data_IF_353957036276
#
_entry.id   IF_353957036276
#
_cell.length_a   1.000
_cell.length_b   1.000
_cell.length_c   1.000
_cell.angle_alpha   90.00
_cell.angle_beta   90.00
_cell.angle_gamma   90.00
#
_symmetry.space_group_name_H-M   'P 1'
#
loop_
_entity.id
_entity.type
_entity.pdbx_description
1 polymer ?
#
# COMPACT_ATOMS: atom_id res chain seq x y z
N UNK A 1 10.79 -10.31 9.00
CA UNK A 1 9.62 -9.28 8.90
C UNK A 1 10.44 -7.64 8.26
N UNK A 2 9.69 -7.17 7.41
CA UNK A 2 10.83 -5.51 7.05
C UNK A 2 9.32 -4.94 7.32
N UNK A 3 9.93 -3.99 8.81
CA UNK A 3 8.90 -2.84 9.18
C UNK A 3 8.53 -1.93 8.21
N UNK A 4 7.59 -1.99 7.74
CA UNK A 4 7.09 -0.82 6.44
C UNK A 4 7.11 0.25 6.93
N UNK A 5 7.76 1.20 7.84
CA UNK A 5 7.81 2.12 8.23
C UNK A 5 9.12 2.62 7.88
N UNK A 6 9.69 1.84 7.57
CA UNK A 6 11.12 2.39 7.20
C UNK A 6 11.61 2.75 5.35
N UNK A 7 10.34 2.53 4.82
CA UNK A 7 10.65 2.98 3.11
C UNK A 7 10.14 4.57 3.03
N UNK A 8 11.80 5.18 2.59
CA UNK A 8 11.80 6.54 2.67
C UNK A 8 10.89 7.04 1.89
N UNK A 9 9.94 7.92 2.69
CA UNK A 9 8.90 8.70 2.51
C UNK A 9 9.14 9.76 0.82
N UNK A 10 10.34 10.07 0.58
CA UNK A 10 10.88 10.53 -0.41
C UNK A 10 10.76 9.72 -1.89
N UNK A 11 11.41 8.14 -1.63
CA UNK A 11 11.25 7.95 -2.79
C UNK A 11 9.82 6.90 -3.34
N UNK A 12 8.82 6.96 -2.34
CA UNK A 12 7.35 6.62 -2.25
C UNK A 12 6.60 8.32 -3.33
N UNK A 13 7.13 9.25 -2.68
CA UNK A 13 6.34 10.63 -3.67
C UNK A 13 6.94 10.46 -5.02
N UNK A 14 8.35 10.10 -5.22
CA UNK A 14 9.04 10.50 -6.13
C UNK A 14 8.33 9.04 -7.37
N UNK A 15 7.93 8.45 -7.59
CA UNK A 15 8.02 6.76 -7.71
C UNK A 15 6.23 6.98 -8.06
N UNK A 16 5.63 6.99 -7.19
CA UNK A 16 4.10 6.89 -6.73
C UNK A 16 3.03 7.85 -6.86
N UNK A 17 4.03 9.14 -6.77
CA UNK A 17 3.04 10.37 -6.52
C UNK A 17 2.52 10.47 -5.37
N UNK A 18 2.82 9.75 -4.01
CA UNK A 18 2.77 10.31 -3.04
C UNK A 18 3.53 9.04 -1.58
N UNK A 19 3.88 10.08 -0.90
CA UNK A 19 4.76 9.37 0.38
C UNK A 19 4.46 8.29 1.04
N UNK A 20 2.96 8.27 1.04
CA UNK A 20 2.45 6.68 1.37
C UNK A 20 1.95 5.27 0.93
N UNK A 21 1.68 5.93 -0.32
CA UNK A 21 1.13 4.59 -1.49
C UNK A 21 2.05 3.37 -1.56
N UNK A 22 3.39 3.26 -1.52
CA UNK A 22 4.17 2.40 -1.18
C UNK A 22 3.98 1.60 0.08
N UNK A 23 3.63 2.53 1.27
CA UNK A 23 3.23 1.30 2.41
C UNK A 23 2.77 1.00 2.70
N UNK A 24 1.40 1.45 2.35
CA UNK A 24 -0.40 0.92 2.10
C UNK A 24 -0.09 -0.08 0.98
N UNK A 25 0.38 0.06 -0.12
CA UNK A 25 0.33 -1.15 -1.14
C UNK A 25 1.20 -2.03 -1.08
N UNK A 26 2.08 -2.37 0.09
CA UNK A 26 2.77 -3.12 0.44
C UNK A 26 2.08 -3.78 2.12
N UNK A 27 1.46 -3.11 2.69
CA UNK A 27 0.39 -4.12 3.53
C UNK A 27 -0.31 -4.27 2.94
N UNK A 28 -1.14 -3.96 1.99
CA UNK A 28 -2.01 -4.52 1.12
C UNK A 28 -1.52 -5.79 0.54
N UNK A 29 0.04 -5.47 -0.51
CA UNK A 29 0.26 -6.95 -1.09
C UNK A 29 0.83 -8.17 -0.30
N UNK A 30 1.39 -7.96 1.09
CA UNK A 30 1.84 -8.90 2.21
C UNK A 30 0.85 -9.11 3.54
N UNK A 31 -0.62 -8.69 3.07
CA UNK A 31 -1.72 -9.34 3.91
C UNK A 31 -1.77 -10.72 3.51
N UNK A 32 -2.32 -11.60 4.55
CA UNK A 32 -2.33 -13.03 4.62
C UNK A 32 -3.42 -13.47 3.62
N UNK A 33 -4.61 -12.45 4.28
CA UNK A 33 -5.74 -12.58 3.48
C UNK A 33 -6.07 -11.52 2.08
N UNK A 34 -6.94 -11.53 1.19
CA UNK A 34 -7.20 -10.72 0.57
C UNK A 34 -8.09 -9.72 0.77
N UNK A 35 -8.79 -10.10 1.77
CA UNK A 35 -9.50 -9.19 2.71
C UNK A 35 -9.06 -7.90 3.66
N UNK A 36 -9.12 -6.95 3.19
CA UNK A 36 -8.73 -5.62 4.70
C UNK A 36 -9.44 -4.60 4.94
N UNK A 37 -8.87 -3.86 5.71
CA UNK A 37 -9.48 -2.30 6.18
C UNK A 37 -8.84 -1.18 6.33
N UNK A 38 -9.35 -0.01 5.91
CA UNK A 38 -8.59 1.04 6.04
C UNK A 38 -8.25 1.28 7.76
N UNK A 39 -8.68 0.28 8.91
CA UNK A 39 -8.28 0.52 10.00
C UNK A 39 -6.68 -0.43 10.57
N UNK A 40 -7.21 -1.38 9.65
CA UNK A 40 -5.74 -2.77 9.40
C UNK A 40 -4.55 -1.79 8.53
N UNK A 41 -4.46 -1.18 7.83
CA UNK A 41 -4.11 -0.15 7.29
C UNK A 41 -3.01 0.72 8.18
N UNK A 42 -3.84 0.96 8.76
CA UNK A 42 -3.52 2.65 10.05
C UNK A 42 -2.47 1.72 10.85
N UNK A 43 -3.05 1.11 11.69
CA UNK A 43 -2.48 0.14 12.95
C UNK A 43 -0.88 -0.36 12.18
N UNK A 44 -0.60 -1.47 10.79
CA UNK A 44 0.00 -1.34 10.51
C UNK A 44 1.33 -0.52 9.96
N UNK A 45 0.84 0.85 9.77
CA UNK A 45 2.07 1.58 8.72
C UNK A 45 2.13 3.09 9.64
N UNK A 46 1.02 3.34 10.13
CA UNK A 46 1.15 4.53 11.11
C UNK A 46 1.13 5.86 10.33
N UNK A 47 0.36 5.34 9.00
CA UNK A 47 -0.40 6.21 8.49
C UNK A 47 -1.65 7.01 8.66
N UNK A 48 -1.72 8.32 8.57
CA UNK A 48 -3.14 9.22 9.47
C UNK A 48 -4.09 8.88 8.52
N UNK A 49 -5.71 8.54 9.29
CA UNK A 49 -6.48 7.99 8.46
C UNK A 49 -7.52 8.82 7.55
N UNK A 50 -7.22 9.94 7.54
CA UNK A 50 -7.45 11.03 6.47
C UNK A 50 -6.17 10.60 5.38
N UNK A 51 -5.27 10.23 5.46
CA UNK A 51 -4.34 9.64 3.92
C UNK A 51 -4.90 8.38 3.32
N UNK A 52 -5.00 7.52 4.70
CA UNK A 52 -5.19 5.99 3.29
C UNK A 52 -6.51 6.21 2.65
N UNK A 53 -7.99 6.62 3.26
CA UNK A 53 -8.76 6.57 2.55
C UNK A 53 -8.90 7.22 1.09
N UNK A 54 -8.09 8.36 0.70
CA UNK A 54 -7.74 8.64 -0.94
C UNK A 54 -7.02 8.15 -1.53
N UNK A 55 -5.60 7.21 -0.70
CA UNK A 55 -4.88 6.40 -1.69
C UNK A 55 -6.12 5.00 -1.47
N UNK A 56 -6.93 4.79 -0.95
CA UNK A 56 -7.74 3.25 -1.21
C UNK A 56 -8.63 3.44 -2.62
N UNK A 57 -8.70 5.18 -2.51
CA UNK A 57 -9.77 5.26 -3.59
C UNK A 57 -8.77 5.45 -5.05
N UNK A 58 -7.58 6.04 -4.55
CA UNK A 58 -6.76 5.76 -6.15
C UNK A 58 -6.56 4.36 -6.84
N UNK A 59 -6.29 3.21 -5.47
CA UNK A 59 -6.33 2.38 -6.09
C UNK A 59 -7.67 1.44 -6.34
N UNK A 60 -8.64 1.63 -5.93
CA UNK A 60 -9.99 1.37 -6.37
C UNK A 60 -10.18 2.17 -8.13
N UNK A 61 -9.65 2.88 -8.36
CA UNK A 61 -10.06 3.85 -9.49
C UNK A 61 -8.88 2.47 -10.59
N UNK A 62 -7.79 2.37 -10.14
CA UNK A 62 -6.81 1.63 -11.19
C UNK A 62 -7.64 0.12 -11.08
N UNK A 63 -8.36 -0.52 -10.35
CA UNK A 63 -8.98 -1.58 -10.25
C UNK A 63 -8.13 -2.90 -9.68
N UNK A 64 -7.55 -2.06 -8.66
CA UNK A 64 -6.44 -3.02 -8.28
C UNK A 64 -6.71 -3.81 -7.08
N UNK A 65 -8.01 -2.81 -6.27
CA UNK A 65 -8.27 -3.32 -5.35
C UNK A 65 -10.23 -3.35 -5.67
N UNK A 66 -11.31 -4.17 -4.53
CA UNK A 66 -12.77 -3.43 -4.91
C UNK A 66 -13.21 -3.48 -3.30
N UNK A 67 -14.46 -2.60 -3.55
CA UNK A 67 -14.88 -2.51 -2.06
C UNK A 67 -15.93 -3.80 -1.90
N UNK A 68 -16.14 -4.82 -1.07
CA UNK A 68 -16.74 -5.52 -1.27
C UNK A 68 -18.22 -5.51 0.14
N UNK A 69 -17.67 -4.52 0.77
CA UNK A 69 -18.93 -4.36 1.73
C UNK A 69 -19.05 -3.65 2.85
N UNK A 70 -18.94 -4.02 4.12
CA UNK A 70 -18.88 -3.65 5.84
C UNK A 70 -18.97 -4.50 6.90
N UNK A 71 -17.70 -4.58 7.27
CA UNK A 71 -17.89 -5.19 8.47
C UNK A 71 -19.41 -5.26 9.61
N UNK A 72 -19.92 -6.90 9.37
CA UNK A 72 -21.16 -6.68 10.03
C UNK A 72 -21.27 -6.22 11.63
N UNK A 73 -22.36 -5.17 11.47
CA UNK A 73 -22.34 -4.54 12.73
C UNK A 73 -21.89 -2.79 13.19
N UNK A 74 -20.87 -3.09 12.11
CA UNK A 74 -19.64 -2.02 11.97
C UNK A 74 -20.13 -1.10 10.91
N UNK A 75 -19.53 0.26 11.02
CA UNK A 75 -19.37 0.97 9.80
C UNK A 75 -18.19 0.71 9.01
N UNK A 76 -17.23 0.14 9.18
CA UNK A 76 -15.69 -0.39 8.70
C UNK A 76 -16.32 -0.65 7.43
N UNK A 77 -15.34 -0.10 6.49
CA UNK A 77 -15.89 -0.87 5.26
C UNK A 77 -14.66 -2.14 4.85
N UNK A 78 -15.00 -2.74 4.10
CA UNK A 78 -14.08 -4.11 3.79
C UNK A 78 -14.15 -3.64 2.24
N UNK A 79 -12.86 -3.98 1.85
CA UNK A 79 -11.86 -4.34 0.57
C UNK A 79 -11.49 -5.53 0.33
N UNK A 80 -11.43 -6.06 -0.99
CA UNK A 80 -10.44 -7.18 -1.36
C UNK A 80 -9.80 -6.45 -2.57
N UNK A 81 -8.24 -7.12 -2.15
CA UNK A 81 -7.28 -7.22 -3.10
C UNK A 81 -7.51 -8.31 -4.65
N UNK A 82 -7.57 -7.42 -5.46
CA UNK A 82 -7.38 -8.02 -7.14
C UNK A 82 -6.22 -8.35 -7.40
N UNK A 83 -6.18 -9.55 -8.30
CA UNK A 83 -4.77 -9.82 -8.74
C UNK A 83 -4.42 -9.25 -9.69
N UNK A 84 -3.22 -8.82 -9.49
CA UNK A 84 -2.48 -7.74 -10.05
C UNK A 84 -0.96 -7.88 -10.24
N UNK A 85 -0.45 -7.27 -11.10
CA UNK A 85 1.02 -7.55 -11.52
C UNK A 85 1.85 -6.27 -10.30
N UNK A 86 1.02 -5.19 -10.30
CA UNK A 86 1.32 -3.91 -9.49
C UNK A 86 1.85 -4.49 -7.94
N UNK A 87 1.42 -5.65 -7.13
CA UNK A 87 1.68 -5.99 -6.04
C UNK A 87 3.13 -6.62 -6.06
N UNK A 88 2.97 -7.43 -7.06
CA UNK A 88 4.55 -7.84 -6.99
C UNK A 88 6.38 -6.86 -7.71
N UNK A 89 5.34 -6.10 -8.38
CA UNK A 89 6.19 -4.76 -8.30
C UNK A 89 6.80 -4.01 -7.17
N UNK A 90 5.17 -3.74 -6.37
CA UNK A 90 5.62 -2.83 -4.71
C UNK A 90 6.48 -4.07 -4.25
N UNK A 91 5.95 -5.08 -3.99
CA UNK A 91 7.35 -5.96 -3.29
C UNK A 91 8.52 -5.47 -3.44
N UNK A 92 9.15 -5.95 -4.75
CA UNK A 92 10.52 -5.91 -5.86
C UNK A 92 11.17 -4.09 -5.61
N UNK A 93 9.91 -3.27 -5.78
CA UNK A 93 10.62 -2.04 -5.39
C UNK A 93 10.86 -1.39 -4.03
N UNK A 94 10.22 -2.50 -2.58
CA UNK A 94 10.75 -2.73 -1.53
C UNK A 94 11.85 -3.35 -1.32
N UNK A 95 12.32 -4.14 -1.48
CA UNK A 95 13.06 -5.39 -1.91
C UNK A 95 14.82 -4.79 -2.13
N UNK A 96 14.62 -4.60 -3.31
CA UNK A 96 15.45 -3.73 -4.15
C UNK A 96 16.12 -2.34 -4.18
N UNK A 97 15.30 -2.07 -3.40
CA UNK A 97 15.51 0.05 -3.26
C UNK A 97 16.38 0.45 -4.25
N UNK A 98 16.19 1.75 -4.49
CA UNK A 98 16.98 2.25 -5.44
C UNK A 98 18.55 1.45 -5.44
N UNK A 99 18.44 0.79 -6.82
CA UNK A 99 20.08 0.25 -6.85
C UNK A 99 20.66 1.76 -7.12
N UNK A 100 21.67 1.93 -6.47
CA UNK A 100 22.81 3.13 -6.79
C UNK A 100 23.72 2.16 -7.24
N UNK A 101 23.29 1.66 -9.06
CA UNK A 101 24.22 2.21 -9.34
C UNK A 101 24.90 3.36 -9.80
N UNK A 102 26.21 3.48 -9.09
CA UNK A 102 27.06 4.56 -9.16
C UNK A 102 27.33 4.91 -10.25
N UNK A 103 27.28 6.35 -11.26
CA UNK A 103 27.58 6.66 -12.25
C UNK A 103 29.10 6.45 -11.93
N UNK A 104 29.87 5.22 -12.97
CA UNK A 104 31.28 5.14 -12.77
C UNK A 104 31.33 6.57 -14.03
N UNK A 105 32.19 7.58 -13.29
CA UNK A 105 33.08 8.56 -13.84
C UNK A 105 32.64 9.69 -13.20
#
# INVERSE_FOLDING_TARGET
MVLLTDLAPEHSKAMFGNSHMLSVMLFIANHDDDVFSAPQIVSATGVDPTLVHPLLGRLKKGQVIEQIGRVPGERTLLFRRIESPYWDLARRVAAEGPTASSPAA
#
